data_IF_866447922069
#
_entry.id   IF_866447922069
#
_cell.length_a   1.000
_cell.length_b   1.000
_cell.length_c   1.000
_cell.angle_alpha   90.00
_cell.angle_beta   90.00
_cell.angle_gamma   90.00
#
_symmetry.space_group_name_H-M   'P 1'
#
loop_
_entity.id
_entity.type
_entity.pdbx_description
1 polymer ?
#
# COMPACT_ATOMS: atom_id res chain seq x y z
N UNK A 1 15.40 -0.23 17.30
CA UNK A 1 13.97 -0.03 17.05
C UNK A 1 13.28 -0.77 18.36
N UNK A 2 12.29 0.14 18.78
CA UNK A 2 11.52 -0.37 19.26
C UNK A 2 10.33 -1.12 19.24
N UNK A 3 9.57 -1.96 19.21
CA UNK A 3 8.56 -3.10 18.68
C UNK A 3 7.34 -3.16 19.42
N UNK A 4 6.30 -2.80 19.01
CA UNK A 4 4.93 -2.97 19.68
C UNK A 4 3.94 -3.85 19.02
N UNK A 5 3.63 -4.66 19.36
CA UNK A 5 2.97 -5.98 18.73
C UNK A 5 1.03 -5.49 18.59
N UNK A 6 0.55 -5.38 17.49
CA UNK A 6 -1.12 -4.92 17.92
C UNK A 6 -1.38 -4.35 16.73
N UNK A 7 -2.44 -4.16 16.07
CA UNK A 7 -3.74 -3.43 15.29
C UNK A 7 -3.43 -1.95 15.61
N UNK A 8 -3.42 -1.69 14.29
CA UNK A 8 -3.02 0.00 14.28
C UNK A 8 -4.80 0.62 14.60
N UNK A 9 -5.12 -0.86 14.13
CA UNK A 9 -7.39 -0.18 15.08
C UNK A 9 -6.87 0.07 16.07
N UNK A 10 -6.26 -0.28 17.38
CA UNK A 10 -6.31 -0.56 18.17
C UNK A 10 -5.84 0.92 18.76
N UNK A 11 -6.68 1.96 18.93
CA UNK A 11 -6.34 3.36 19.77
C UNK A 11 -6.05 3.22 21.32
N UNK A 12 -6.01 2.50 22.61
CA UNK A 12 -5.22 2.13 23.35
C UNK A 12 -3.77 2.04 23.00
N UNK A 13 -3.51 1.04 22.47
CA UNK A 13 -2.66 0.95 22.31
C UNK A 13 -1.34 2.16 21.18
N UNK A 14 -2.43 2.76 20.17
CA UNK A 14 -1.78 3.66 19.42
C UNK A 14 -0.75 5.10 20.89
N UNK A 15 -1.93 5.59 21.68
CA UNK A 15 -2.31 5.88 23.07
C UNK A 15 -0.81 5.83 23.21
N UNK A 16 -0.55 4.53 23.81
CA UNK A 16 0.33 4.52 24.46
C UNK A 16 1.45 4.52 23.91
N UNK A 17 1.60 3.94 22.88
CA UNK A 17 2.67 3.96 21.57
C UNK A 17 3.82 5.65 22.04
N UNK A 18 2.03 6.85 21.61
CA UNK A 18 2.46 8.21 21.48
C UNK A 18 3.41 8.45 22.80
N UNK A 19 2.30 7.98 23.61
CA UNK A 19 2.58 8.86 25.34
C UNK A 19 4.60 7.88 25.35
N UNK A 20 4.79 6.96 25.37
CA UNK A 20 6.13 6.20 25.47
C UNK A 20 6.94 6.77 24.54
N UNK A 21 7.03 7.01 23.38
CA UNK A 21 8.29 7.77 22.54
C UNK A 21 7.72 9.28 21.68
N UNK A 22 8.98 9.88 21.50
CA UNK A 22 8.77 10.86 20.62
C UNK A 22 8.65 10.91 19.40
N UNK A 23 7.76 11.02 18.98
CA UNK A 23 7.10 10.65 17.37
C UNK A 23 6.93 12.17 16.64
N UNK A 24 8.15 12.09 15.69
CA UNK A 24 8.06 13.35 14.61
C UNK A 24 6.96 13.39 13.71
N UNK A 25 6.89 11.82 12.95
CA UNK A 25 6.30 11.44 11.95
C UNK A 25 5.85 10.18 11.56
N UNK A 26 4.62 9.70 11.17
CA UNK A 26 4.53 7.90 11.11
C UNK A 26 5.11 7.85 9.56
N UNK A 27 5.00 6.88 9.47
CA UNK A 27 4.97 6.44 7.80
C UNK A 27 3.87 5.09 8.14
N UNK A 28 3.07 5.06 7.62
CA UNK A 28 2.05 4.10 7.32
C UNK A 28 1.65 3.32 6.01
N UNK A 29 2.44 1.80 6.57
CA UNK A 29 2.44 1.09 5.58
C UNK A 29 1.41 0.09 6.00
N UNK A 30 0.65 0.01 6.89
CA UNK A 30 -0.43 -1.36 7.65
C UNK A 30 -1.62 -0.66 6.38
N UNK A 31 -1.95 -2.05 6.18
CA UNK A 31 -2.78 -2.51 5.49
C UNK A 31 -3.38 -3.73 4.25
N UNK A 32 -4.19 -3.99 4.10
CA UNK A 32 -4.51 -5.29 3.17
C UNK A 32 -4.08 -4.71 1.90
N UNK A 33 -3.64 -6.10 1.30
CA UNK A 33 -3.08 -5.43 -0.31
C UNK A 33 -3.35 -6.28 -1.61
N UNK A 34 -3.87 -7.31 -0.93
CA UNK A 34 -4.07 -8.87 -2.51
C UNK A 34 -5.45 -8.48 -3.00
N UNK A 35 -5.22 -8.05 -4.20
CA UNK A 35 -6.15 -7.18 -5.09
C UNK A 35 -7.57 -8.04 -5.46
N UNK A 36 -6.55 -9.45 -5.53
CA UNK A 36 -8.08 -10.40 -5.99
C UNK A 36 -8.70 -11.09 -4.58
N UNK A 37 -8.13 -11.14 -2.96
CA UNK A 37 -8.78 -11.15 -1.61
C UNK A 37 -9.99 -10.25 -1.46
N UNK A 38 -9.43 -8.51 -1.90
CA UNK A 38 -10.14 -7.80 -1.81
C UNK A 38 -11.65 -7.78 -2.64
N UNK A 39 -11.64 -8.56 -3.42
CA UNK A 39 -12.69 -8.86 -4.33
C UNK A 39 -13.43 -9.84 -3.59
N UNK A 40 -12.86 -11.12 -3.49
CA UNK A 40 -13.92 -11.66 -2.68
C UNK A 40 -14.06 -11.34 -1.36
N UNK A 41 -13.21 -10.32 -0.39
CA UNK A 41 -13.73 -9.75 1.10
C UNK A 41 -13.94 -8.62 1.03
N UNK A 42 -14.80 -7.74 0.28
CA UNK A 42 -14.38 -6.30 0.53
C UNK A 42 -14.58 -5.80 1.51
N UNK A 43 -15.99 -6.12 2.20
CA UNK A 43 -15.98 -6.01 3.73
C UNK A 43 -14.87 -5.42 4.73
N UNK A 44 -14.29 -6.74 4.53
CA UNK A 44 -12.38 -6.74 5.54
C UNK A 44 -11.84 -5.91 5.08
N UNK A 45 -11.62 -5.63 3.53
CA UNK A 45 -10.54 -4.80 3.25
C UNK A 45 -11.22 -2.70 3.47
N UNK A 46 -12.52 -2.71 3.32
CA UNK A 46 -13.10 -1.67 3.89
C UNK A 46 -12.69 -1.30 5.61
N UNK A 47 -12.84 -2.15 6.27
CA UNK A 47 -13.12 -2.20 7.41
C UNK A 47 -11.45 -1.79 8.25
N UNK A 48 -10.74 -2.85 7.50
CA UNK A 48 -9.29 -2.60 8.15
C UNK A 48 -8.38 -1.61 7.52
N UNK A 49 -8.55 -1.08 5.89
CA UNK A 49 -7.65 -0.32 5.55
C UNK A 49 -8.54 1.44 6.10
N UNK A 50 -9.31 1.69 5.71
CA UNK A 50 -10.07 2.82 6.38
C UNK A 50 -10.02 3.26 7.58
N UNK A 51 -10.52 1.96 8.75
CA UNK A 51 -10.51 2.14 10.35
C UNK A 51 -8.87 2.42 10.70
N UNK A 52 -8.30 1.33 10.31
CA UNK A 52 -6.36 1.93 10.52
C UNK A 52 -6.02 3.30 10.50
N UNK A 53 -6.75 4.02 9.23
CA UNK A 53 -6.12 5.15 8.88
C UNK A 53 -6.79 6.33 9.89
N UNK A 54 -8.18 6.47 9.80
CA UNK A 54 -9.10 6.80 10.76
C UNK A 54 -8.78 7.17 12.11
N UNK A 55 -8.66 5.70 13.00
CA UNK A 55 -7.84 5.43 14.28
C UNK A 55 -6.45 6.09 14.29
N UNK A 56 -5.52 5.94 13.38
CA UNK A 56 -4.15 6.89 13.74
C UNK A 56 -4.36 8.08 13.64
N UNK A 57 -4.85 8.80 12.04
CA UNK A 57 -4.76 10.04 12.28
C UNK A 57 -5.47 10.65 13.70
N UNK A 58 -6.74 10.25 13.98
CA UNK A 58 -7.55 10.73 15.09
C UNK A 58 -6.45 10.73 16.38
N UNK A 59 -5.59 9.57 16.72
CA UNK A 59 -4.73 9.52 17.78
C UNK A 59 -3.46 10.86 17.47
N UNK A 60 -2.93 10.86 16.64
CA UNK A 60 -1.65 11.82 15.34
C UNK A 60 -2.38 13.25 15.94
N UNK A 61 -4.06 13.58 15.91
CA UNK A 61 -4.35 14.50 15.95
C UNK A 61 -4.35 15.32 17.19
N UNK A 62 -4.94 14.43 18.20
CA UNK A 62 -5.01 14.48 19.25
C UNK A 62 -3.87 14.72 20.19
N UNK A 63 -2.62 14.36 19.93
CA UNK A 63 -1.05 14.40 20.37
C UNK A 63 -0.17 15.52 19.65
N UNK A 64 -0.52 16.22 18.42
CA UNK A 64 -0.19 16.88 17.73
C UNK A 64 1.17 16.43 16.44
N UNK A 65 1.11 15.29 16.17
CA UNK A 65 1.63 14.60 15.57
C UNK A 65 0.83 14.66 13.58
N UNK A 66 1.07 15.73 13.21
CA UNK A 66 0.89 15.92 11.88
C UNK A 66 1.57 15.65 10.82
N UNK A 67 2.31 14.61 10.48
CA UNK A 67 3.22 14.43 9.77
C UNK A 67 3.33 12.99 9.27
N UNK A 68 2.59 12.58 8.12
CA UNK A 68 2.37 11.22 7.55
C UNK A 68 2.76 11.14 6.43
N UNK A 69 3.29 9.92 6.06
CA UNK A 69 3.79 9.50 4.78
C UNK A 69 2.48 8.04 4.44
N UNK A 70 2.05 8.19 3.61
CA UNK A 70 0.78 7.18 3.16
C UNK A 70 1.57 6.43 1.86
N UNK A 71 0.90 5.22 2.28
CA UNK A 71 1.88 3.82 1.31
C UNK A 71 -0.07 4.02 0.70
N UNK A 72 0.05 4.50 -0.59
CA UNK A 72 -1.00 4.48 -1.40
C UNK A 72 -0.70 3.43 -2.80
N UNK A 73 -1.18 3.64 -3.69
CA UNK A 73 -1.02 2.60 -5.11
C UNK A 73 -1.14 3.17 -5.97
N UNK A 74 -0.30 3.09 -7.62
CA UNK A 74 -1.29 3.01 -8.55
C UNK A 74 -2.33 2.62 -9.03
N UNK A 75 -3.21 1.64 -8.10
CA UNK A 75 -4.35 1.76 -8.31
C UNK A 75 -5.52 2.44 -8.28
N UNK A 76 -4.91 3.61 -7.53
CA UNK A 76 -6.11 4.57 -7.71
C UNK A 76 -6.17 5.59 -8.82
N UNK A 77 -5.57 5.36 -9.80
CA UNK A 77 -5.39 5.97 -10.84
C UNK A 77 -6.91 5.25 -12.07
N UNK A 78 -7.31 6.38 -12.60
CA UNK A 78 -8.62 5.93 -13.24
C UNK A 78 -7.85 4.98 -14.60
N UNK A 79 -8.66 4.24 -15.18
CA UNK A 79 -8.36 3.25 -16.13
C UNK A 79 -8.18 3.93 -17.80
N UNK A 80 -8.51 4.97 -17.81
CA UNK A 80 -9.08 6.34 -18.88
C UNK A 80 -7.94 6.84 -18.76
N UNK A 81 -6.95 7.07 -18.18
CA UNK A 81 -6.16 7.63 -18.25
C UNK A 81 -5.22 7.54 -19.27
N UNK A 82 -4.46 8.29 -20.27
CA UNK A 82 -3.40 8.38 -21.26
C UNK A 82 -2.04 8.34 -20.34
N UNK A 83 -1.23 7.25 -21.13
CA UNK A 83 0.01 7.33 -21.11
C UNK A 83 1.45 8.05 -21.42
N UNK A 84 1.98 8.22 -20.73
CA UNK A 84 2.44 7.84 -19.45
C UNK A 84 1.69 8.70 -18.37
N UNK A 85 1.23 7.77 -16.90
CA UNK A 85 0.68 7.74 -15.70
C UNK A 85 1.76 9.45 -15.24
N UNK A 86 0.77 10.58 -14.61
CA UNK A 86 1.17 11.26 -13.52
C UNK A 86 0.52 11.67 -12.40
N UNK A 87 1.48 12.18 -11.11
CA UNK A 87 0.78 12.80 -9.64
C UNK A 87 -0.36 13.48 -10.39
N UNK A 88 -0.85 14.69 -11.21
CA UNK A 88 -1.86 15.03 -11.61
C UNK A 88 -2.99 13.82 -12.65
N UNK A 89 -2.75 12.84 -13.28
CA UNK A 89 -3.38 11.94 -14.00
C UNK A 89 -5.07 11.88 -13.26
N UNK A 90 -5.89 11.65 -13.47
CA UNK A 90 -7.35 11.25 -13.01
C UNK A 90 -7.20 10.06 -11.80
N UNK A 91 -7.45 9.87 -10.77
CA UNK A 91 -7.78 8.85 -9.64
C UNK A 91 -9.44 9.02 -9.48
N UNK A 92 -9.62 7.79 -9.10
CA UNK A 92 -10.84 7.35 -8.58
C UNK A 92 -11.10 6.07 -9.72
N UNK A 93 -12.43 5.89 -9.95
CA UNK A 93 -13.46 4.51 -10.98
C UNK A 93 -12.47 3.69 -10.86
N UNK A 94 -12.12 3.09 -9.69
CA UNK A 94 -11.31 1.68 -9.41
C UNK A 94 -11.79 0.54 -9.60
N UNK A 95 -10.98 -0.64 -9.91
CA UNK A 95 -11.35 -2.14 -10.61
C UNK A 95 -11.97 -2.69 -9.62
N UNK A 96 -11.22 -2.50 -8.16
CA UNK A 96 -11.58 -3.18 -7.30
C UNK A 96 -11.64 -2.22 -5.63
N UNK A 97 -11.94 -3.68 -4.64
CA UNK A 97 -12.17 -2.88 -3.54
C UNK A 97 -11.01 -2.10 -2.76
N UNK A 98 -9.65 -2.96 -3.14
CA UNK A 98 -8.50 -2.29 -2.46
C UNK A 98 -7.84 -0.89 -3.05
N UNK A 99 -8.14 -1.09 -4.75
CA UNK A 99 -8.29 0.59 -4.72
C UNK A 99 -8.71 1.85 -4.39
N UNK A 100 -10.04 0.83 -4.54
CA UNK A 100 -11.22 2.23 -4.02
C UNK A 100 -10.92 2.14 -2.41
N UNK A 101 -10.26 1.33 -1.36
CA UNK A 101 -9.78 1.99 -0.03
C UNK A 101 -8.34 2.66 0.03
N UNK A 102 -7.76 2.56 -0.93
CA UNK A 102 -6.18 3.75 -1.09
C UNK A 102 -6.62 4.90 -1.73
N UNK A 103 -7.93 5.17 -2.75
CA UNK A 103 -8.38 6.55 -3.52
C UNK A 103 -8.92 6.93 -2.27
N UNK A 104 -10.25 6.06 -1.32
CA UNK A 104 -10.79 6.89 -0.10
C UNK A 104 -9.79 7.25 0.80
N UNK A 105 -8.81 6.75 0.99
CA UNK A 105 -7.61 7.26 2.47
C UNK A 105 -6.96 8.39 1.91
N UNK A 106 -6.94 8.51 0.75
CA UNK A 106 -6.28 9.81 0.05
C UNK A 106 -7.07 11.14 0.03
N UNK A 107 -8.34 10.58 -0.13
CA UNK A 107 -9.14 11.54 0.03
C UNK A 107 -9.21 11.87 1.56
N UNK A 108 -9.34 11.11 2.46
CA UNK A 108 -9.66 11.12 3.21
C UNK A 108 -8.19 12.78 4.30
N UNK A 109 -6.94 11.89 3.90
CA UNK A 109 -6.00 12.62 4.60
C UNK A 109 -5.83 13.69 3.65
N UNK A 110 -6.24 13.89 1.89
CA UNK A 110 -6.62 15.19 1.30
C UNK A 110 -7.11 16.41 1.98
N UNK A 111 -8.06 15.95 2.47
CA UNK A 111 -9.60 16.57 3.49
C UNK A 111 -8.79 17.35 5.01
N UNK A 112 -8.19 16.51 5.50
CA UNK A 112 -7.23 16.86 6.44
C UNK A 112 -6.72 17.79 6.67
N UNK A 113 -5.88 17.59 5.58
CA UNK A 113 -4.53 18.51 4.90
C UNK A 113 -5.23 19.62 4.40
N UNK A 114 -7.00 19.94 4.15
CA UNK A 114 -7.61 21.01 3.57
C UNK A 114 -7.66 21.57 4.84
N UNK A 115 -8.69 20.95 6.01
CA UNK A 115 -8.95 22.03 6.93
C UNK A 115 -7.86 22.43 7.66
N UNK A 116 -6.81 21.47 7.85
CA UNK A 116 -5.68 22.24 8.90
C UNK A 116 -4.91 22.23 7.98
N UNK A 117 -3.78 23.52 8.00
CA UNK A 117 -2.47 23.24 7.12
C UNK A 117 -1.35 22.82 7.83
N UNK A 118 -1.23 22.89 9.39
CA UNK A 118 -0.19 22.09 10.02
C UNK A 118 -0.12 20.77 9.26
N UNK A 119 -1.18 19.82 9.30
CA UNK A 119 -1.02 18.48 8.29
C UNK A 119 0.50 18.67 7.49
N UNK A 120 1.45 17.73 7.36
CA UNK A 120 1.98 17.88 6.54
C UNK A 120 2.06 16.18 5.63
N UNK A 121 1.38 15.87 4.39
CA UNK A 121 0.68 14.39 3.90
C UNK A 121 1.82 14.33 2.77
N UNK A 122 2.30 12.71 2.79
CA UNK A 122 3.00 12.73 1.30
C UNK A 122 2.03 11.05 1.28
N UNK A 123 1.70 11.46 -0.08
CA UNK A 123 0.91 9.56 -0.53
C UNK A 123 1.81 9.18 -1.80
N UNK A 124 2.45 8.28 -1.27
CA UNK A 124 3.06 7.56 -2.24
C UNK A 124 2.45 6.62 -2.75
N UNK A 125 2.10 6.76 -4.54
CA UNK A 125 1.56 5.71 -5.69
C UNK A 125 2.43 4.69 -6.08
N UNK A 126 3.21 3.70 -5.00
CA UNK A 126 3.54 2.46 -5.71
C UNK A 126 3.09 2.47 -7.21
N UNK A 127 3.83 1.83 -7.64
CA UNK A 127 3.79 0.48 -9.08
C UNK A 127 3.92 -0.43 -8.70
N UNK A 128 4.79 -1.54 -9.38
CA UNK A 128 5.37 -2.46 -8.74
C UNK A 128 7.19 -2.47 -8.21
N UNK A 129 7.32 -2.33 -6.68
CA UNK A 129 8.47 -2.36 -5.66
C UNK A 129 9.04 -3.75 -5.99
N UNK A 130 10.10 -3.78 -5.98
CA UNK A 130 10.95 -4.88 -6.72
C UNK A 130 12.13 -4.45 -5.89
N UNK A 131 13.11 -5.73 -5.67
CA UNK A 131 14.54 -5.50 -5.35
C UNK A 131 14.77 -6.07 -3.92
N UNK A 132 16.26 -6.27 -3.79
CA UNK A 132 16.55 -6.22 -2.31
C UNK A 132 17.82 -5.59 -2.04
N UNK A 133 18.00 -5.45 -1.35
CA UNK A 133 19.22 -4.54 -0.21
C UNK A 133 20.61 -5.22 -0.62
N UNK A 134 21.99 -4.54 -0.79
CA UNK A 134 22.93 -5.09 -1.36
C UNK A 134 23.67 -5.64 -0.65
N UNK A 135 23.44 -5.84 0.58
CA UNK A 135 23.86 -6.60 1.49
C UNK A 135 22.93 -8.04 1.88
N UNK A 136 22.22 -8.72 1.17
CA UNK A 136 21.19 -9.72 1.24
C UNK A 136 20.13 -10.16 2.38
N UNK A 137 20.80 -9.16 3.12
CA UNK A 137 19.75 -9.68 4.64
C UNK A 137 18.64 -8.77 4.61
N UNK A 138 18.15 -7.52 3.48
CA UNK A 138 16.71 -7.59 3.37
C UNK A 138 16.47 -7.28 2.13
N UNK A 139 14.50 -8.25 1.85
CA UNK A 139 14.03 -8.06 0.64
C UNK A 139 13.00 -8.91 0.97
N UNK A 140 12.13 -9.68 -0.14
CA UNK A 140 10.60 -9.52 -0.25
C UNK A 140 10.74 -11.33 0.21
N UNK A 141 10.64 -11.73 0.96
CA UNK A 141 10.04 -13.14 1.10
C UNK A 141 8.64 -13.10 2.21
N UNK A 142 7.48 -13.09 1.33
CA UNK A 142 6.07 -13.46 1.70
C UNK A 142 5.95 -14.79 2.64
N UNK A 143 5.09 -14.52 3.69
CA UNK A 143 4.77 -16.19 4.00
C UNK A 143 3.79 -16.54 3.28
N UNK A 144 3.54 -18.08 2.92
CA UNK A 144 3.04 -18.86 2.40
C UNK A 144 3.07 -18.60 0.49
N UNK A 145 1.68 -18.36 -0.22
CA UNK A 145 2.30 -18.47 -1.54
C UNK A 145 2.41 -16.73 -2.06
N UNK A 146 3.01 -16.15 -2.75
CA UNK A 146 3.43 -15.34 -2.72
C UNK A 146 2.67 -14.31 -3.71
N UNK A 147 1.99 -13.30 -3.58
CA UNK A 147 0.98 -12.43 -5.01
C UNK A 147 2.30 -11.77 -5.63
N UNK A 148 3.34 -11.31 -5.52
CA UNK A 148 3.68 -10.92 -6.34
C UNK A 148 5.00 -11.48 -7.34
N UNK A 149 5.36 -10.87 -8.38
CA UNK A 149 6.23 -11.70 -9.63
C UNK A 149 7.33 -12.43 -9.13
N UNK A 150 8.41 -11.56 -8.57
CA UNK A 150 9.76 -11.38 -8.18
C UNK A 150 9.70 -12.62 -7.00
N UNK A 151 8.73 -12.59 -5.91
CA UNK A 151 8.78 -13.65 -4.71
C UNK A 151 8.92 -14.94 -5.97
N UNK A 152 7.70 -15.24 -6.70
CA UNK A 152 7.61 -16.01 -7.72
C UNK A 152 8.73 -16.60 -8.23
N UNK A 153 9.41 -15.83 -9.13
CA UNK A 153 10.65 -16.16 -10.05
C UNK A 153 11.52 -16.51 -8.70
N UNK A 154 12.24 -16.02 -7.79
CA UNK A 154 13.45 -16.20 -6.78
C UNK A 154 13.06 -17.34 -5.61
N UNK A 155 11.47 -18.14 -5.86
CA UNK A 155 11.27 -19.18 -5.24
C UNK A 155 11.26 -20.59 -6.37
N UNK A 156 11.45 -19.98 -7.47
CA UNK A 156 11.13 -21.38 -8.59
C UNK A 156 13.02 -21.20 -8.75
N UNK A 157 13.80 -20.17 -8.49
CA UNK A 157 15.13 -19.90 -8.63
C UNK A 157 15.41 -20.68 -7.87
N UNK A 158 15.55 -20.92 -6.45
CA UNK A 158 15.82 -21.53 -5.37
C UNK A 158 15.09 -22.95 -5.15
N UNK A 159 14.16 -24.01 -6.30
CA UNK A 159 14.01 -25.09 -6.10
C UNK A 159 12.45 -24.94 -5.46
N UNK A 160 11.95 -24.20 -4.34
CA UNK A 160 10.98 -23.54 -3.58
C UNK A 160 9.42 -24.49 -4.51
N UNK A 161 9.33 -23.78 -5.95
CA UNK A 161 8.74 -24.18 -6.63
C UNK A 161 8.82 -24.63 -8.20
N UNK A 162 8.16 -25.28 -8.51
CA UNK A 162 8.87 -26.44 -10.01
C UNK A 162 8.50 -25.14 -11.19
N UNK A 163 7.61 -24.71 -11.47
CA UNK A 163 7.89 -23.25 -12.30
C UNK A 163 7.05 -22.35 -11.90
N UNK A 164 7.15 -21.28 -13.25
CA UNK A 164 6.08 -20.08 -13.13
C UNK A 164 5.20 -19.98 -14.14
N UNK A 165 3.81 -19.77 -13.41
CA UNK A 165 2.65 -19.71 -14.40
C UNK A 165 2.78 -18.30 -14.92
N UNK A 166 2.66 -18.60 -16.35
CA UNK A 166 2.30 -17.18 -17.44
C UNK A 166 0.63 -17.21 -17.97
N UNK A 167 0.09 -16.31 -17.04
CA UNK A 167 -1.21 -16.23 -17.15
C UNK A 167 -1.70 -15.26 -18.58
N UNK A 168 -1.99 -16.09 -20.23
CA UNK A 168 -2.37 -15.26 -21.00
C UNK A 168 -1.20 -14.60 -21.82
N UNK A 169 -1.41 -15.01 -23.42
CA UNK A 169 -0.27 -14.39 -24.10
C UNK A 169 -1.01 -13.73 -25.50
N UNK A 170 -2.21 -13.52 -24.74
CA UNK A 170 -2.66 -12.48 -25.77
C UNK A 170 -3.54 -11.41 -25.84
N UNK A 171 -2.70 -10.46 -24.53
CA UNK A 171 -2.64 -8.95 -24.52
C UNK A 171 -2.26 -8.25 -25.54
N UNK A 172 -2.71 -6.98 -25.66
CA UNK A 172 -2.30 -5.78 -26.93
C UNK A 172 -0.51 -5.40 -26.44
N UNK A 173 0.22 -6.25 -26.56
CA UNK A 173 1.68 -5.96 -25.91
C UNK A 173 2.73 -6.68 -27.36
N UNK A 174 3.67 -6.00 -27.30
CA UNK A 174 4.53 -6.43 -28.17
C UNK A 174 5.06 -8.10 -27.75
N UNK A 175 4.89 -8.76 -26.76
CA UNK A 175 5.07 -10.19 -26.83
C UNK A 175 3.91 -11.11 -25.89
N UNK A 176 2.64 -10.48 -26.28
CA UNK A 176 1.19 -10.66 -25.79
C UNK A 176 1.46 -11.30 -24.67
N UNK A 177 2.36 -10.50 -23.47
CA UNK A 177 2.31 -10.99 -22.11
C UNK A 177 2.27 -9.13 -21.34
N UNK A 178 1.50 -9.44 -20.22
CA UNK A 178 1.04 -8.06 -19.13
C UNK A 178 2.60 -7.10 -19.42
N UNK A 179 2.84 -6.03 -19.60
CA UNK A 179 3.46 -5.04 -19.21
C UNK A 179 3.50 -4.12 -18.12
N UNK A 180 4.53 -4.17 -17.17
CA UNK A 180 4.07 -3.36 -16.29
C UNK A 180 5.97 -2.98 -15.83
N UNK A 181 5.46 -1.20 -14.94
CA UNK A 181 6.39 -0.72 -14.20
C UNK A 181 7.09 -1.12 -13.14
N UNK A 182 8.18 -1.17 -13.27
CA UNK A 182 8.85 -1.83 -11.61
C UNK A 182 9.65 -1.08 -11.28
N UNK A 183 9.89 -0.64 -9.68
CA UNK A 183 10.77 0.28 -9.56
C UNK A 183 11.37 -0.68 -8.60
N UNK A 184 12.79 -0.33 -7.92
CA UNK A 184 14.12 -0.66 -7.15
C UNK A 184 13.56 -0.21 -5.65
#
# INVERSE_FOLDING_TARGET
VKFYEGDVRDEALLRKIFAENEIDAVIHFAGLKAVGESVAQPWRYYDNNLNSTLVLTKVMEEVGCKKIIFSSSATVYSGDNEMPLRETSKTGNCTNPYGWTKYMTEQILSGMAFADKEWSIVLLRYFNPIGAHISGRIGEDPRGIPNNLMPYITQVAIGRREFLSVYGNDYDTHDGTGVRDYIH
#
